data_IF_500508452830
#
_entry.id   IF_500508452830
#
_cell.length_a   1.000
_cell.length_b   1.000
_cell.length_c   1.000
_cell.angle_alpha   90.00
_cell.angle_beta   90.00
_cell.angle_gamma   90.00
#
_symmetry.space_group_name_H-M   'P 1'
#
loop_
_entity.id
_entity.type
_entity.pdbx_description
1 polymer ?
#
# COMPACT_ATOMS: atom_id res chain seq x y z
N UNK A 1 -4.47 8.03 5.65
CA UNK A 1 -5.13 7.58 5.01
C UNK A 1 -4.28 6.11 5.36
N UNK A 2 -5.18 4.83 5.33
CA UNK A 2 -4.90 3.54 5.44
C UNK A 2 -4.97 3.09 4.01
N UNK A 3 -4.25 2.15 3.21
CA UNK A 3 -4.57 1.68 2.49
C UNK A 3 -5.57 1.01 1.48
N UNK A 4 -6.32 0.28 2.97
CA UNK A 4 -7.81 -0.21 2.85
C UNK A 4 -8.61 1.25 2.34
N UNK A 5 -8.75 2.04 2.72
CA UNK A 5 -9.31 3.19 2.49
C UNK A 5 -9.17 4.20 1.43
N UNK A 6 -7.84 3.61 0.98
CA UNK A 6 -7.31 4.67 -0.24
C UNK A 6 -8.37 4.11 -1.35
N UNK A 7 -8.04 1.88 -1.47
CA UNK A 7 -8.52 1.57 -2.37
C UNK A 7 -10.20 1.80 -2.45
N UNK A 8 -11.06 1.82 -1.24
CA UNK A 8 -12.26 2.43 -1.43
C UNK A 8 -12.92 3.64 -2.05
N UNK A 9 -11.93 4.27 -2.11
CA UNK A 9 -12.29 5.63 -2.72
C UNK A 9 -11.99 5.55 -4.70
N UNK A 10 -11.10 4.59 -4.87
CA UNK A 10 -10.95 4.34 -6.51
C UNK A 10 -11.62 3.42 -7.02
N UNK A 11 -11.75 4.06 -8.20
CA UNK A 11 -12.12 3.36 -9.79
C UNK A 11 -11.74 1.70 -9.44
N UNK A 12 -12.81 0.76 -10.13
CA UNK A 12 -12.08 -0.89 -10.74
C UNK A 12 -10.99 -0.63 -10.98
N UNK A 13 -10.45 -1.79 -11.13
CA UNK A 13 -9.02 -2.28 -11.91
C UNK A 13 -7.63 -0.94 -10.91
N UNK A 14 -8.04 -0.13 -10.48
CA UNK A 14 -6.88 0.12 -9.69
C UNK A 14 -5.78 -0.55 -8.81
N UNK A 15 -6.19 -1.46 -8.34
CA UNK A 15 -5.62 -2.82 -7.36
C UNK A 15 -4.34 -3.41 -8.63
N UNK A 16 -5.03 -3.37 -9.68
CA UNK A 16 -4.18 -4.44 -10.94
C UNK A 16 -3.30 -3.30 -11.14
N UNK A 17 -3.29 -1.98 -11.67
CA UNK A 17 -2.24 -1.13 -12.00
C UNK A 17 -1.60 -0.63 -11.28
N UNK A 18 -2.23 -0.44 -9.85
CA UNK A 18 -1.39 -0.66 -8.78
C UNK A 18 -0.04 -1.55 -8.19
N UNK A 19 -0.36 -2.51 -8.62
CA UNK A 19 0.44 -3.96 -8.51
C UNK A 19 1.13 -4.12 -9.54
N UNK A 20 0.95 -3.77 -10.89
CA UNK A 20 1.89 -3.73 -11.57
C UNK A 20 2.92 -2.67 -11.70
N UNK A 21 2.44 -1.07 -10.98
CA UNK A 21 3.73 -0.61 -10.81
C UNK A 21 4.38 -1.01 -9.50
N UNK A 22 3.98 -1.60 -8.83
CA UNK A 22 4.64 -1.51 -7.46
C UNK A 22 5.98 -3.33 -7.77
N UNK A 23 5.34 -4.06 -8.74
CA UNK A 23 6.08 -5.10 -9.45
C UNK A 23 5.57 -6.60 -7.83
N UNK A 24 4.65 -6.33 -7.88
CA UNK A 24 4.29 -7.56 -7.15
C UNK A 24 2.58 -7.77 -7.75
N UNK A 25 1.66 -9.18 -7.35
CA UNK A 25 0.90 -9.72 -7.95
C UNK A 25 -0.68 -9.24 -7.40
N UNK A 26 -1.26 -8.88 -7.84
CA UNK A 26 -2.41 -8.64 -7.76
C UNK A 26 -3.35 -9.05 -6.27
N UNK A 27 -3.03 -10.76 -5.72
CA UNK A 27 -3.42 -11.39 -4.98
C UNK A 27 -2.43 -10.75 -3.27
N UNK A 28 -0.88 -10.71 -3.96
CA UNK A 28 -0.29 -10.17 -3.07
C UNK A 28 -0.73 -8.90 -2.41
N UNK A 29 -1.14 -7.52 -3.36
CA UNK A 29 -1.52 -6.30 -3.07
C UNK A 29 -2.67 -6.86 -1.97
N UNK A 30 -3.67 -7.62 -2.66
CA UNK A 30 -5.03 -7.83 -1.68
C UNK A 30 -4.37 -8.54 -0.49
N UNK A 31 -3.68 -8.93 0.25
CA UNK A 31 -3.45 -9.33 1.60
C UNK A 31 -2.40 -8.27 2.00
N UNK A 32 -2.03 -7.34 1.63
CA UNK A 32 -1.38 -6.24 1.70
C UNK A 32 -2.77 -5.49 2.63
N UNK A 33 -3.42 -5.53 1.62
CA UNK A 33 -4.68 -4.21 2.08
C UNK A 33 -5.35 -4.70 2.89
N UNK A 34 -5.86 -6.08 2.98
CA UNK A 34 -6.67 -7.03 4.18
C UNK A 34 -5.70 -7.11 5.29
N UNK A 35 -4.49 -6.38 5.57
CA UNK A 35 -3.72 -6.43 6.82
C UNK A 35 -3.30 -8.10 7.26
N UNK A 36 -3.41 -8.98 5.96
CA UNK A 36 -3.05 -10.35 6.63
C UNK A 36 -1.33 -10.67 5.91
N UNK A 37 -0.75 -9.77 5.35
CA UNK A 37 0.61 -9.27 4.79
C UNK A 37 1.24 -8.22 5.18
N UNK A 38 2.10 -7.77 5.42
CA UNK A 38 2.91 -6.61 5.80
C UNK A 38 4.21 -6.11 4.58
N UNK A 39 3.73 -4.88 4.11
CA UNK A 39 4.82 -4.74 2.97
C UNK A 39 6.62 -4.13 3.51
N UNK A 40 7.19 -4.87 2.49
CA UNK A 40 9.06 -4.26 3.14
C UNK A 40 8.94 -3.05 3.09
N UNK A 41 9.96 -2.26 3.78
CA UNK A 41 10.08 -0.88 3.93
C UNK A 41 9.90 -0.70 2.56
N UNK A 42 11.04 -1.10 1.46
CA UNK A 42 11.25 -0.28 0.34
C UNK A 42 10.12 -0.29 -0.65
N UNK A 43 9.24 -1.50 -0.48
CA UNK A 43 7.73 -1.44 -0.92
C UNK A 43 7.15 -0.27 -0.25
N UNK A 44 7.05 -0.35 1.00
CA UNK A 44 6.12 1.04 1.80
C UNK A 44 6.74 2.00 1.37
N UNK A 45 7.63 2.42 1.27
CA UNK A 45 7.96 3.55 0.38
C UNK A 45 7.32 4.00 -1.35
N UNK A 46 7.63 2.62 -1.85
CA UNK A 46 7.06 3.09 -3.06
C UNK A 46 5.66 3.16 -3.21
N UNK A 47 5.10 2.84 -2.11
CA UNK A 47 3.44 2.81 -1.87
C UNK A 47 2.99 4.32 -1.74
N UNK A 48 3.88 4.73 -0.93
CA UNK A 48 3.74 6.34 -0.53
C UNK A 48 4.19 7.49 -1.73
N UNK A 49 4.63 6.98 -2.43
CA UNK A 49 5.61 7.60 -3.25
C UNK A 49 4.09 7.74 -4.60
N UNK A 50 3.38 6.20 -4.50
CA UNK A 50 2.66 6.35 -5.73
C UNK A 50 1.52 6.57 -5.76
N UNK A 51 0.88 6.99 -4.10
CA UNK A 51 -0.52 7.32 -3.73
C UNK A 51 -0.01 8.94 -3.04
N UNK A 52 0.91 9.18 -3.93
CA UNK A 52 1.11 11.52 -3.79
C UNK A 52 1.47 11.23 -1.97
N UNK A 53 1.59 10.22 -1.56
CA UNK A 53 1.82 10.41 0.45
C UNK A 53 0.40 10.38 0.95
N UNK A 54 -0.97 9.87 -0.02
CA UNK A 54 -1.98 9.49 1.00
C UNK A 54 -1.83 9.07 1.52
N UNK A 55 -1.05 7.35 1.37
CA UNK A 55 -0.93 6.75 2.25
C UNK A 55 0.44 6.11 2.43
N UNK A 56 0.66 6.83 4.02
CA UNK A 56 2.12 6.76 4.59
C UNK A 56 2.64 5.68 4.60
N UNK A 57 3.82 5.29 4.63
CA UNK A 57 4.69 4.09 4.97
C UNK A 57 4.68 4.19 6.44
N UNK A 58 4.15 5.33 7.20
CA UNK A 58 4.12 5.09 8.94
C UNK A 58 3.06 3.61 8.80
N UNK A 59 1.92 4.50 7.94
CA UNK A 59 0.21 3.69 8.09
C UNK A 59 0.44 2.55 7.53
N UNK A 60 1.33 2.00 6.67
CA UNK A 60 1.78 0.89 6.48
C UNK A 60 2.53 -0.10 7.04
N UNK A 61 3.46 0.75 7.98
CA UNK A 61 4.54 -0.32 8.57
C UNK A 61 5.01 0.24 10.11
N UNK A 62 3.62 0.46 10.91
CA UNK A 62 4.17 1.29 11.92
C UNK A 62 4.96 1.02 12.75
N UNK A 63 5.52 -0.33 12.61
CA UNK A 63 6.45 -0.55 13.49
C UNK A 63 7.96 -0.53 13.06
N UNK A 64 7.88 0.24 11.95
CA UNK A 64 9.09 0.77 11.35
C UNK A 64 9.12 2.08 11.27
N UNK A 65 8.27 2.66 10.99
CA UNK A 65 8.17 4.01 10.51
C UNK A 65 7.11 4.82 11.15
N UNK A 66 6.20 3.97 12.20
CA UNK A 66 5.39 5.03 13.44
C UNK A 66 5.57 5.49 14.39
N UNK A 67 6.84 5.90 14.79
CA UNK A 67 7.19 6.17 15.90
C UNK A 67 7.56 7.65 16.03
N UNK A 68 7.13 8.35 15.27
CA UNK A 68 7.26 10.02 14.56
C UNK A 68 6.19 10.81 15.07
#
# INVERSE_FOLDING_TARGET
MNLKEYFTNLPHGSKAELASKLGITKTWLSLIISGKKMPSGPLCNTIQKLTDGKVSRAALRPDLFGDV
#
